data_IF_669615790618
#
_entry.id   IF_669615790618
#
_cell.length_a   1.000
_cell.length_b   1.000
_cell.length_c   1.000
_cell.angle_alpha   90.00
_cell.angle_beta   90.00
_cell.angle_gamma   90.00
#
_symmetry.space_group_name_H-M   'P 1'
#
loop_
_entity.id
_entity.type
_entity.pdbx_description
1 polymer ?
#
# COMPACT_ATOMS: atom_id res chain seq x y z
N UNK A 1 13.46 -23.26 29.76
CA UNK A 1 13.43 -24.26 28.38
C UNK A 1 13.19 -23.35 27.06
N UNK A 2 14.13 -22.99 26.03
CA UNK A 2 14.06 -22.30 25.18
C UNK A 2 13.16 -23.17 24.37
N UNK A 3 12.09 -22.24 23.88
CA UNK A 3 10.60 -23.06 23.06
C UNK A 3 11.86 -23.28 21.90
N UNK A 4 11.60 -24.24 21.31
CA UNK A 4 12.37 -24.19 20.01
C UNK A 4 11.27 -23.99 18.74
N UNK A 5 11.86 -23.53 18.23
CA UNK A 5 11.18 -22.35 17.49
C UNK A 5 11.79 -22.93 16.34
N UNK A 6 11.09 -23.34 15.43
CA UNK A 6 11.08 -23.80 13.71
C UNK A 6 10.41 -23.07 13.26
N UNK A 7 11.43 -22.50 11.81
CA UNK A 7 11.31 -21.82 10.49
C UNK A 7 11.41 -22.06 9.27
N UNK A 8 10.06 -21.77 8.46
CA UNK A 8 9.75 -22.64 7.20
C UNK A 8 9.81 -21.47 6.24
N UNK A 9 10.09 -21.59 5.18
CA UNK A 9 9.67 -20.94 3.75
C UNK A 9 8.45 -21.46 2.63
N UNK A 10 7.71 -20.56 2.41
CA UNK A 10 6.75 -21.18 1.83
C UNK A 10 6.95 -20.81 0.07
N UNK A 11 6.69 -21.35 -0.94
CA UNK A 11 6.37 -21.07 -1.96
C UNK A 11 5.77 -20.90 -2.40
N UNK A 12 4.46 -20.62 -1.87
CA UNK A 12 3.29 -20.21 -2.34
C UNK A 12 2.31 -20.15 -0.69
N UNK A 13 1.37 -18.87 -0.38
CA UNK A 13 0.28 -18.99 0.34
C UNK A 13 -0.74 -20.11 0.30
N UNK A 14 -0.68 -20.38 -0.93
CA UNK A 14 -1.65 -21.83 -0.83
C UNK A 14 -1.14 -23.23 0.28
N UNK A 15 0.23 -23.44 0.67
CA UNK A 15 0.37 -24.32 1.48
C UNK A 15 0.00 -23.97 3.06
N UNK A 16 -0.74 -22.91 3.43
CA UNK A 16 -1.07 -22.59 4.64
C UNK A 16 -2.52 -22.80 4.77
N UNK A 17 -3.26 -22.88 5.54
CA UNK A 17 -4.69 -23.03 5.71
C UNK A 17 -4.75 -21.60 5.99
N UNK A 18 -5.90 -20.69 4.94
CA UNK A 18 -6.82 -18.94 5.22
C UNK A 18 -6.77 -18.76 6.79
N UNK A 19 -7.80 -19.58 7.24
CA UNK A 19 -8.15 -19.81 8.65
C UNK A 19 -7.01 -19.79 9.42
N UNK A 20 -6.06 -20.28 9.39
CA UNK A 20 -4.51 -20.53 10.38
C UNK A 20 -3.65 -19.25 9.84
N UNK A 21 -3.66 -18.32 8.68
CA UNK A 21 -2.81 -17.44 8.69
C UNK A 21 -3.83 -15.98 8.86
N UNK A 22 -5.13 -15.45 8.25
CA UNK A 22 -5.83 -15.00 8.96
C UNK A 22 -6.07 -14.78 10.24
N UNK A 23 -6.09 -15.79 11.05
CA UNK A 23 -6.25 -15.40 12.61
C UNK A 23 -5.38 -14.95 13.53
N UNK A 24 -3.55 -15.22 12.50
CA UNK A 24 -2.68 -14.38 13.09
C UNK A 24 -2.41 -13.30 13.18
N UNK A 25 -3.15 -12.73 11.60
CA UNK A 25 -2.73 -10.89 11.44
C UNK A 25 -3.85 -10.38 12.21
N UNK A 26 -5.09 -10.91 12.86
CA UNK A 26 -5.62 -10.70 13.60
C UNK A 26 -5.95 -9.25 13.65
N UNK A 27 -6.46 -8.66 12.41
CA UNK A 27 -6.86 -7.27 11.83
C UNK A 27 -7.73 -7.76 10.47
N UNK A 28 -8.75 -6.92 10.26
CA UNK A 28 -9.31 -6.99 8.74
C UNK A 28 -8.51 -6.02 8.03
N UNK A 29 -7.55 -6.05 8.08
CA UNK A 29 -6.65 -5.43 6.75
C UNK A 29 -6.44 -6.18 5.90
N UNK A 30 -7.52 -5.88 4.51
CA UNK A 30 -7.76 -6.11 3.44
C UNK A 30 -6.46 -6.76 2.83
N UNK A 31 -4.77 -6.13 2.43
CA UNK A 31 -3.97 -6.95 1.95
C UNK A 31 -3.17 -7.70 2.27
N UNK A 32 -2.92 -7.83 3.54
CA UNK A 32 -2.55 -9.21 4.56
C UNK A 32 -3.41 -10.61 4.36
N UNK A 33 -4.66 -10.49 4.25
CA UNK A 33 -5.40 -11.23 4.15
C UNK A 33 -5.02 -12.30 3.13
N UNK A 34 -4.94 -13.87 3.62
CA UNK A 34 -4.65 -15.11 2.74
C UNK A 34 -5.17 -15.25 1.07
N UNK A 35 -6.17 -14.18 1.40
CA UNK A 35 -7.34 -14.83 -0.09
C UNK A 35 -6.71 -13.53 -0.84
N UNK A 36 -6.41 -12.57 -0.66
CA UNK A 36 -5.58 -11.28 -1.52
C UNK A 36 -4.69 -11.38 -2.17
N UNK A 37 -3.65 -12.36 -1.24
CA UNK A 37 -2.19 -12.95 -1.45
C UNK A 37 -2.72 -14.06 -2.36
N UNK A 38 -3.25 -14.96 -2.05
CA UNK A 38 -2.99 -16.21 -3.10
C UNK A 38 -4.14 -15.57 -4.13
N UNK A 39 -5.07 -14.27 -4.44
CA UNK A 39 -5.54 -14.17 -5.68
C UNK A 39 -3.89 -13.50 -6.85
N UNK A 40 -3.37 -12.62 -6.15
CA UNK A 40 -2.02 -12.57 -6.68
C UNK A 40 -1.20 -13.41 -7.26
N UNK A 41 -1.04 -14.73 -6.71
CA UNK A 41 -0.33 -16.21 -6.69
C UNK A 41 -1.20 -16.29 -7.73
N UNK A 42 -2.17 -16.79 -7.88
CA UNK A 42 -3.00 -17.79 -8.76
C UNK A 42 -3.37 -17.13 -9.77
N UNK A 43 -3.22 -15.35 -9.80
CA UNK A 43 -3.82 -14.95 -11.51
C UNK A 43 -2.27 -14.67 -11.89
N UNK A 44 -1.27 -15.12 -11.84
CA UNK A 44 0.08 -14.87 -11.81
C UNK A 44 0.74 -13.36 -11.93
N UNK A 45 0.29 -12.47 -11.55
CA UNK A 45 0.50 -11.19 -11.08
C UNK A 45 1.63 -11.22 -10.27
N UNK A 46 1.39 -12.08 -9.11
CA UNK A 46 3.10 -12.24 -8.20
C UNK A 46 3.39 -14.20 -9.05
N UNK A 47 4.70 -13.96 -9.13
CA UNK A 47 5.10 -15.09 -10.10
C UNK A 47 7.14 -15.01 -10.50
N UNK A 48 7.88 -15.93 -10.28
CA UNK A 48 8.79 -15.60 -10.67
C UNK A 48 9.21 -14.74 -12.15
N UNK A 49 8.30 -14.90 -13.57
CA UNK A 49 8.23 -14.05 -14.34
C UNK A 49 8.09 -12.43 -14.15
N UNK A 50 7.43 -12.67 -13.06
CA UNK A 50 6.87 -10.84 -12.74
C UNK A 50 7.92 -9.96 -11.99
N UNK A 51 8.92 -11.23 -11.49
CA UNK A 51 9.79 -11.04 -10.34
C UNK A 51 9.29 -10.91 -8.82
N UNK A 52 8.67 -11.33 -8.78
CA UNK A 52 8.09 -11.47 -7.67
C UNK A 52 8.07 -12.70 -7.03
N UNK A 53 9.04 -13.52 -6.70
CA UNK A 53 9.07 -15.44 -6.51
C UNK A 53 8.45 -15.19 -4.59
N UNK A 54 7.31 -15.86 -4.71
CA UNK A 54 7.10 -16.07 -3.34
C UNK A 54 8.34 -16.94 -2.22
N UNK A 55 7.93 -16.77 -1.44
CA UNK A 55 8.79 -17.54 -0.30
C UNK A 55 8.94 -16.81 1.35
N UNK A 56 7.48 -16.97 1.35
CA UNK A 56 6.37 -16.52 2.83
C UNK A 56 7.74 -17.49 3.70
N UNK A 57 7.83 -16.34 5.22
CA UNK A 57 8.35 -17.11 6.10
C UNK A 57 7.33 -17.53 7.66
N UNK A 58 7.54 -18.85 7.47
CA UNK A 58 6.68 -18.63 8.84
C UNK A 58 7.01 -19.03 10.09
N UNK A 59 6.69 -19.20 11.80
CA UNK A 59 7.64 -19.85 12.31
C UNK A 59 6.25 -20.61 12.60
N UNK A 60 7.21 -21.78 13.71
CA UNK A 60 5.54 -22.71 14.58
C UNK A 60 6.91 -22.70 15.82
N UNK A 61 6.26 -23.56 16.90
CA UNK A 61 6.62 -23.75 18.49
C UNK A 61 6.75 -25.14 18.03
N UNK A 62 6.76 -25.94 18.80
CA UNK A 62 7.33 -27.08 19.49
C UNK A 62 5.38 -28.19 19.36
N UNK A 63 4.63 -27.55 19.61
CA UNK A 63 3.33 -27.87 19.43
C UNK A 63 2.56 -27.84 17.81
N UNK A 64 4.15 -27.25 16.71
CA UNK A 64 3.22 -27.33 15.15
C UNK A 64 2.05 -25.60 15.39
N UNK A 65 1.72 -25.42 16.24
CA UNK A 65 1.07 -24.25 16.13
C UNK A 65 1.92 -22.87 15.96
N UNK A 66 1.43 -22.02 14.81
CA UNK A 66 1.84 -20.78 14.23
C UNK A 66 2.00 -19.94 15.00
N UNK A 67 3.22 -19.41 15.22
CA UNK A 67 3.71 -17.92 16.10
C UNK A 67 4.19 -17.08 15.53
N UNK A 68 4.50 -16.99 14.19
CA UNK A 68 4.83 -15.97 13.97
C UNK A 68 4.50 -15.98 12.00
N UNK A 69 4.35 -15.15 11.47
CA UNK A 69 4.19 -15.13 9.73
C UNK A 69 4.60 -14.28 9.04
N UNK A 70 5.10 -14.00 8.01
CA UNK A 70 5.64 -12.43 7.18
C UNK A 70 5.70 -12.90 5.83
N UNK A 71 4.69 -12.12 5.17
CA UNK A 71 4.68 -12.38 3.34
C UNK A 71 5.94 -11.78 3.05
N UNK A 72 6.92 -12.65 2.14
CA UNK A 72 7.96 -12.51 1.85
C UNK A 72 8.34 -12.87 0.22
N UNK A 73 8.90 -12.18 -0.23
CA UNK A 73 9.41 -12.69 -1.41
C UNK A 73 10.90 -12.69 -2.26
N UNK A 74 11.30 -13.43 -3.12
CA UNK A 74 12.76 -12.87 -3.64
C UNK A 74 12.71 -12.71 -5.25
N UNK A 75 12.88 -11.02 -4.81
CA UNK A 75 12.98 -10.19 -6.36
C UNK A 75 14.38 -10.38 -6.73
N UNK A 76 13.70 -10.37 -8.41
CA UNK A 76 14.93 -9.93 -9.22
C UNK A 76 15.06 -8.39 -9.87
N UNK A 77 14.30 -7.76 -9.60
CA UNK A 77 14.05 -6.17 -10.35
C UNK A 77 13.10 -5.41 -8.74
N UNK A 78 13.19 -3.86 -8.79
CA UNK A 78 12.26 -3.21 -8.09
C UNK A 78 11.23 -2.89 -8.31
N UNK A 79 10.35 -3.23 -9.42
CA UNK A 79 9.14 -2.57 -10.08
C UNK A 79 8.00 -3.44 -9.00
N UNK A 80 7.19 -2.51 -8.63
CA UNK A 80 5.84 -2.53 -7.85
C UNK A 80 5.87 -2.61 -6.40
N UNK A 81 7.64 -2.08 -6.01
CA UNK A 81 7.37 -2.26 -4.40
C UNK A 81 7.12 -1.08 -4.11
N UNK A 82 7.25 0.46 -4.63
CA UNK A 82 6.42 2.30 -4.32
C UNK A 82 7.78 2.72 -3.59
N UNK A 83 8.75 1.68 -3.02
CA UNK A 83 10.05 2.05 -2.35
C UNK A 83 10.99 2.47 -3.38
N UNK A 84 11.54 3.69 -3.79
CA UNK A 84 12.62 3.44 -4.60
C UNK A 84 14.02 3.10 -4.21
N UNK A 85 14.60 2.46 -4.68
CA UNK A 85 15.95 2.35 -4.70
C UNK A 85 17.06 2.19 -5.41
N UNK A 86 16.15 2.67 -6.82
CA UNK A 86 16.83 2.29 -8.04
C UNK A 86 18.35 3.11 -8.21
N UNK A 87 18.53 4.06 -7.07
CA UNK A 87 20.34 4.67 -7.05
C UNK A 87 20.79 3.63 -6.50
N UNK A 88 20.65 3.04 -5.32
CA UNK A 88 21.23 1.68 -4.90
C UNK A 88 22.02 0.80 -5.62
N UNK A 89 20.64 0.68 -6.77
CA UNK A 89 20.89 -0.63 -7.56
C UNK A 89 21.73 -0.16 -8.70
N UNK A 90 21.90 0.99 -8.90
CA UNK A 90 22.79 1.47 -9.85
C UNK A 90 24.32 1.60 -9.32
N UNK A 91 24.30 2.27 -8.10
CA UNK A 91 25.23 2.33 -7.19
C UNK A 91 26.26 0.97 -7.51
N UNK A 92 25.47 -0.33 -6.82
CA UNK A 92 26.06 -1.69 -6.75
C UNK A 92 26.34 -1.97 -8.26
N UNK A 93 25.68 -1.93 -9.22
CA UNK A 93 26.27 -2.46 -10.80
C UNK A 93 27.40 -1.28 -10.93
N UNK A 94 27.56 -0.11 -11.05
CA UNK A 94 29.07 1.11 -10.73
C UNK A 94 30.07 0.21 -10.53
N UNK A 95 29.67 -0.46 -9.09
CA UNK A 95 31.26 -1.13 -8.63
C UNK A 95 31.19 -2.53 -9.39
N UNK A 96 30.77 -3.17 -10.35
CA UNK A 96 30.79 -4.33 -10.46
C UNK A 96 29.95 -5.66 -9.64
N UNK A 97 28.92 -5.14 -9.15
CA UNK A 97 28.74 -6.04 -7.82
C UNK A 97 26.97 -5.84 -8.08
N UNK A 98 26.40 -6.99 -8.65
CA UNK A 98 24.84 -7.62 -8.57
C UNK A 98 24.34 -6.78 -7.06
N UNK A 99 23.32 -6.30 -7.43
CA UNK A 99 21.91 -5.50 -6.28
C UNK A 99 21.46 -6.87 -6.51
N UNK A 100 20.83 -7.94 -7.53
CA UNK A 100 19.51 -8.40 -7.42
C UNK A 100 20.24 -9.97 -7.34
N UNK A 101 19.56 -10.74 -6.74
CA UNK A 101 18.42 -11.07 -5.79
C UNK A 101 18.35 -10.18 -4.70
N UNK A 102 17.18 -9.43 -3.96
CA UNK A 102 16.82 -9.47 -2.59
C UNK A 102 15.89 -9.95 -2.22
N UNK A 103 15.52 -9.89 -0.87
CA UNK A 103 14.56 -10.32 -0.47
C UNK A 103 13.37 -8.87 -0.36
N UNK A 104 12.22 -9.36 0.19
CA UNK A 104 11.16 -7.98 -0.24
C UNK A 104 9.95 -8.22 0.71
N UNK A 105 9.80 -7.50 1.77
CA UNK A 105 8.92 -8.29 2.48
C UNK A 105 7.61 -7.12 2.67
N UNK A 106 6.63 -7.45 1.43
CA UNK A 106 6.06 -6.46 1.18
C UNK A 106 4.42 -6.61 0.94
N UNK A 107 3.47 -6.25 0.64
CA UNK A 107 2.04 -6.46 -0.02
C UNK A 107 2.49 -5.85 -1.68
N UNK A 108 2.82 -6.80 -2.68
CA UNK A 108 3.31 -6.14 -3.77
C UNK A 108 1.96 -5.77 -4.69
N UNK A 109 2.54 -4.52 -5.37
CA UNK A 109 1.66 -3.56 -5.91
C UNK A 109 0.90 -2.60 -5.36
N UNK A 110 0.93 -2.83 -3.91
CA UNK A 110 0.57 -2.19 -2.69
C UNK A 110 0.68 -1.24 -1.89
N UNK A 111 1.26 -0.37 -1.70
CA UNK A 111 2.01 1.22 -1.17
C UNK A 111 1.53 1.41 -0.13
N UNK A 112 0.83 0.70 0.87
CA UNK A 112 -0.23 0.69 1.59
C UNK A 112 0.73 0.46 3.21
N UNK A 113 0.59 1.45 4.48
CA UNK A 113 1.02 1.01 5.32
C UNK A 113 0.13 -0.21 6.26
N UNK A 114 0.81 -1.26 6.80
CA UNK A 114 0.07 -2.18 7.56
C UNK A 114 0.90 -3.14 7.86
N UNK A 115 0.89 -4.02 8.74
CA UNK A 115 0.82 -5.16 9.59
C UNK A 115 2.14 -5.72 8.31
N UNK A 116 3.20 -6.28 8.38
CA UNK A 116 3.75 -7.17 7.85
C UNK A 116 5.20 -8.33 8.23
N UNK A 117 4.97 -8.02 9.41
CA UNK A 117 5.24 -9.58 10.34
C UNK A 117 4.15 -9.38 11.58
N UNK A 118 3.61 -10.85 11.71
CA UNK A 118 2.44 -10.79 12.80
C UNK A 118 3.11 -12.12 13.66
N UNK A 119 2.71 -11.84 14.76
CA UNK A 119 3.53 -12.44 16.26
C UNK A 119 2.42 -12.76 16.71
N UNK A 120 2.12 -14.08 17.33
CA UNK A 120 1.14 -14.34 18.69
C UNK A 120 1.04 -14.01 20.03
N UNK A 121 0.04 -12.87 19.99
CA UNK A 121 0.06 -12.16 21.57
C UNK A 121 0.88 -12.73 22.77
N UNK A 122 1.40 -13.94 22.82
CA UNK A 122 2.02 -14.70 23.80
C UNK A 122 3.53 -14.51 23.55
N UNK A 123 4.07 -14.69 22.22
CA UNK A 123 4.97 -14.96 22.27
C UNK A 123 5.63 -13.68 22.39
N UNK A 124 7.12 -13.91 22.96
CA UNK A 124 8.53 -12.62 22.69
C UNK A 124 8.70 -12.01 21.78
N UNK A 125 8.17 -10.81 21.51
CA UNK A 125 8.12 -10.37 20.01
C UNK A 125 9.82 -9.88 19.72
N UNK A 126 10.62 -9.66 20.84
CA UNK A 126 11.47 -9.23 20.57
C UNK A 126 12.69 -10.47 20.30
N UNK A 127 12.84 -11.75 20.72
CA UNK A 127 13.18 -12.38 20.29
C UNK A 127 12.49 -13.51 19.00
N UNK A 128 11.69 -13.65 18.57
CA UNK A 128 11.08 -14.00 17.13
C UNK A 128 11.68 -12.92 15.94
N UNK A 129 11.34 -11.68 16.60
CA UNK A 129 12.16 -10.43 15.71
C UNK A 129 13.48 -10.53 15.45
N UNK A 130 14.20 -11.00 16.79
CA UNK A 130 15.80 -11.28 16.45
C UNK A 130 16.10 -12.82 15.55
N UNK A 131 15.35 -13.65 15.73
CA UNK A 131 14.70 -15.09 15.41
C UNK A 131 14.63 -14.72 13.61
N UNK A 132 14.15 -13.97 12.95
CA UNK A 132 13.46 -13.65 12.11
C UNK A 132 14.72 -13.03 11.41
N UNK A 133 15.27 -12.11 11.66
CA UNK A 133 16.25 -11.42 11.15
C UNK A 133 17.54 -12.31 11.03
N UNK A 134 18.44 -13.20 11.79
CA UNK A 134 19.12 -13.74 12.04
C UNK A 134 19.07 -15.44 10.86
N UNK A 135 17.69 -16.04 10.17
CA UNK A 135 17.32 -16.53 9.80
C UNK A 135 17.02 -15.89 8.17
N UNK A 136 17.19 -14.69 8.46
CA UNK A 136 17.04 -13.74 6.68
C UNK A 136 18.43 -13.51 6.37
N UNK A 137 19.33 -13.04 7.00
CA UNK A 137 20.45 -13.30 6.95
C UNK A 137 21.31 -14.65 6.20
N UNK A 138 20.99 -15.72 7.06
CA UNK A 138 21.09 -16.83 6.54
C UNK A 138 21.03 -17.37 5.30
N UNK A 139 19.69 -16.98 5.04
CA UNK A 139 18.70 -17.42 3.91
C UNK A 139 19.33 -16.34 2.65
N UNK A 140 19.83 -15.39 2.85
CA UNK A 140 20.04 -14.08 1.91
C UNK A 140 21.43 -14.69 1.24
N UNK A 141 22.62 -15.00 2.34
CA UNK A 141 24.35 -15.72 2.25
C UNK A 141 23.60 -17.16 0.84
N UNK A 142 23.07 -17.72 1.71
CA UNK A 142 22.47 -19.12 0.61
C UNK A 142 22.14 -18.78 -0.94
N UNK A 143 21.27 -17.81 -1.09
CA UNK A 143 20.32 -17.61 -1.64
C UNK A 143 21.25 -16.27 -2.83
N UNK A 144 22.20 -16.12 -2.43
CA UNK A 144 22.90 -14.75 -3.02
C UNK A 144 22.34 -13.56 -3.17
N UNK A 145 21.01 -13.22 -1.98
CA UNK A 145 20.77 -12.27 -1.95
C UNK A 145 21.30 -10.92 -1.51
N UNK A 146 21.08 -9.91 -1.89
CA UNK A 146 22.16 -8.86 -1.93
C UNK A 146 22.09 -8.10 -0.19
N UNK A 147 20.54 -8.06 -0.37
CA UNK A 147 19.45 -7.33 0.92
C UNK A 147 18.08 -7.65 1.08
N UNK A 148 17.93 -7.48 2.67
CA UNK A 148 16.42 -7.70 3.21
C UNK A 148 15.86 -6.53 2.92
N UNK A 149 14.63 -6.67 2.76
CA UNK A 149 13.84 -4.77 2.81
C UNK A 149 12.72 -5.08 3.39
N UNK A 150 11.74 -4.31 4.09
CA UNK A 150 10.69 -4.36 4.98
C UNK A 150 10.08 -2.98 4.50
N UNK A 151 8.97 -3.29 3.41
CA UNK A 151 8.37 -2.01 3.07
C UNK A 151 6.66 -1.70 3.65
N UNK A 152 6.58 -0.34 3.93
CA UNK A 152 5.63 0.09 4.64
C UNK A 152 5.03 -0.89 5.82
N UNK A 153 5.87 -1.00 6.88
CA UNK A 153 5.75 -1.33 7.63
C UNK A 153 4.82 -0.23 8.93
N UNK A 154 4.23 -0.92 10.08
CA UNK A 154 4.03 -0.06 10.96
C UNK A 154 4.88 1.03 11.58
N UNK A 155 4.88 2.04 12.07
CA UNK A 155 6.06 2.40 12.83
C UNK A 155 6.65 1.62 13.94
N UNK A 156 5.46 1.23 14.82
CA UNK A 156 5.96 0.19 15.76
C UNK A 156 6.99 -0.97 15.88
N UNK A 157 6.49 -1.77 14.00
CA UNK A 157 7.38 -2.42 13.72
C UNK A 157 8.46 -2.29 13.19
N UNK A 158 8.53 -0.98 12.67
CA UNK A 158 9.78 -0.25 12.08
C UNK A 158 11.07 0.40 13.10
N UNK A 159 10.30 0.67 14.10
CA UNK A 159 11.04 0.90 15.40
C UNK A 159 11.68 0.36 15.94
N UNK A 160 11.37 -0.72 15.73
CA UNK A 160 12.05 -2.55 16.55
C UNK A 160 12.50 -2.88 15.64
N UNK A 161 12.43 -2.85 14.74
CA UNK A 161 13.63 -3.64 13.57
C UNK A 161 14.66 -2.48 13.30
N UNK A 162 14.82 -1.17 13.79
CA UNK A 162 15.78 -0.37 13.78
C UNK A 162 16.37 -0.35 14.66
N UNK A 163 15.77 -0.70 15.81
CA UNK A 163 16.93 -1.45 16.98
C UNK A 163 17.37 -2.25 16.95
N UNK A 164 17.28 -3.34 16.46
CA UNK A 164 17.72 -4.95 16.24
C UNK A 164 18.53 -4.49 14.84
N UNK A 165 18.89 -3.27 14.33
CA UNK A 165 19.95 -2.69 13.85
C UNK A 165 19.47 -2.83 11.77
N UNK A 166 18.78 -2.61 11.95
CA UNK A 166 18.41 -2.33 10.09
C UNK A 166 17.90 -0.97 10.12
N UNK A 167 18.58 -0.58 8.98
CA UNK A 167 18.48 0.85 8.22
C UNK A 167 17.50 0.65 8.32
N UNK A 168 16.52 2.24 9.01
CA UNK A 168 14.95 3.28 8.82
C UNK A 168 15.12 4.27 7.59
N UNK A 169 14.84 4.19 6.61
CA UNK A 169 14.31 5.16 6.23
C UNK A 169 13.05 5.30 5.98
N UNK A 170 12.40 6.90 5.79
CA UNK A 170 11.39 7.47 5.72
C UNK A 170 10.97 8.07 4.48
N UNK A 171 9.55 7.84 4.52
CA UNK A 171 8.81 8.46 2.97
C UNK A 171 7.59 9.13 3.61
N UNK A 172 6.69 9.89 2.55
CA UNK A 172 5.69 10.91 2.84
C UNK A 172 4.92 10.36 1.67
N UNK A 173 3.57 9.85 2.59
CA UNK A 173 2.32 9.92 1.60
C UNK A 173 0.90 10.77 2.20
N UNK A 174 0.14 10.87 2.07
CA UNK A 174 -1.32 11.59 2.08
C UNK A 174 -2.32 10.83 2.33
N UNK A 175 -3.14 11.21 3.50
CA UNK A 175 -4.05 10.28 4.41
C UNK A 175 -5.18 11.29 4.71
N UNK A 176 -6.41 11.19 4.45
CA UNK A 176 -7.55 11.73 4.81
C UNK A 176 -8.15 11.87 6.07
N UNK A 177 -8.39 12.73 6.97
CA UNK A 177 -9.49 11.96 8.29
C UNK A 177 -10.06 12.31 8.42
N UNK A 178 -11.38 11.81 9.03
CA UNK A 178 -12.23 12.31 9.54
C UNK A 178 -12.38 12.85 10.52
N UNK A 179 -13.11 13.83 10.66
CA UNK A 179 -13.28 14.70 12.37
C UNK A 179 -14.49 14.79 12.29
N UNK A 180 -15.70 13.93 12.23
CA UNK A 180 -16.70 13.67 12.58
C UNK A 180 -17.80 14.86 12.32
N UNK A 181 -17.56 14.83 10.52
CA UNK A 181 -18.04 15.31 9.60
C UNK A 181 -19.35 15.02 9.25
N UNK A 182 -20.53 15.43 9.56
CA UNK A 182 -21.62 15.13 9.14
C UNK A 182 -22.44 14.45 7.97
N UNK A 183 -21.86 16.04 7.23
CA UNK A 183 -21.76 15.71 5.43
C UNK A 183 -20.24 15.66 4.80
N UNK A 184 -20.34 15.95 3.48
CA UNK A 184 -19.33 16.61 2.84
C UNK A 184 -19.21 17.97 2.83
N UNK A 185 -20.49 19.17 2.81
CA UNK A 185 -20.93 20.12 3.01
C UNK A 185 -19.72 20.52 4.16
N UNK A 186 -20.49 19.73 5.73
CA UNK A 186 -19.61 20.58 6.76
C UNK A 186 -18.24 19.85 6.73
N UNK A 187 -17.56 18.74 5.47
CA UNK A 187 -15.77 18.78 5.50
C UNK A 187 -15.75 20.03 4.53
N UNK A 188 -16.35 20.48 3.58
CA UNK A 188 -15.97 21.67 2.99
C UNK A 188 -15.88 23.12 4.47
N UNK A 189 -16.81 23.25 5.38
CA UNK A 189 -16.92 24.49 5.83
C UNK A 189 -15.44 24.33 7.06
N UNK A 190 -14.96 23.40 7.02
CA UNK A 190 -13.49 23.58 7.85
C UNK A 190 -12.32 23.95 6.87
N UNK A 191 -12.60 24.30 5.96
CA UNK A 191 -11.63 24.58 5.07
C UNK A 191 -11.53 26.23 4.90
N UNK A 192 -10.51 26.75 4.09
CA UNK A 192 -10.52 28.54 4.03
C UNK A 192 -11.82 28.86 3.01
N UNK A 193 -12.31 30.42 2.90
CA UNK A 193 -13.45 30.77 2.22
C UNK A 193 -12.74 30.18 0.30
N UNK A 194 -11.63 30.58 -0.10
CA UNK A 194 -10.60 30.68 -0.94
C UNK A 194 -10.85 28.94 -1.28
N UNK A 195 -10.56 28.34 -0.73
CA UNK A 195 -9.64 26.58 -1.66
C UNK A 195 -11.49 26.09 -1.45
N UNK A 196 -12.13 26.50 -0.37
CA UNK A 196 -13.48 25.60 -0.49
C UNK A 196 -14.35 26.18 -1.83
N UNK A 197 -14.52 27.68 -2.16
CA UNK A 197 -15.21 27.91 -3.40
C UNK A 197 -14.35 27.03 -4.21
N UNK A 198 -12.61 26.97 -4.48
CA UNK A 198 -12.39 26.31 -5.21
C UNK A 198 -12.20 24.79 -5.67
N UNK A 199 -12.83 24.33 -4.52
CA UNK A 199 -13.53 22.75 -4.45
C UNK A 199 -15.08 22.66 -5.01
N UNK A 200 -15.53 23.46 -4.79
CA UNK A 200 -17.23 23.51 -4.93
C UNK A 200 -17.03 23.44 -6.23
N UNK A 201 -16.03 24.60 -7.59
CA UNK A 201 -15.99 24.79 -8.32
C UNK A 201 -15.64 23.55 -9.35
N UNK A 202 -14.77 22.79 -9.07
CA UNK A 202 -14.23 21.54 -9.36
C UNK A 202 -15.31 20.61 -9.57
N UNK A 203 -16.45 20.11 -8.61
CA UNK A 203 -17.49 19.42 -8.61
C UNK A 203 -18.38 19.93 -9.49
N UNK A 204 -18.75 21.17 -9.79
CA UNK A 204 -19.68 21.96 -9.79
C UNK A 204 -19.65 21.47 -11.91
N UNK A 205 -17.97 22.01 -12.24
CA UNK A 205 -17.59 21.40 -13.66
C UNK A 205 -18.04 20.13 -13.84
N UNK A 206 -18.08 18.91 -13.15
CA UNK A 206 -18.05 17.69 -13.37
C UNK A 206 -19.65 17.43 -13.36
N UNK A 207 -20.77 18.22 -12.55
CA UNK A 207 -21.96 18.48 -12.83
C UNK A 207 -22.89 18.72 -14.11
N UNK A 208 -21.82 19.92 -14.21
CA UNK A 208 -21.82 20.92 -15.46
C UNK A 208 -21.79 19.94 -17.46
N UNK A 209 -21.09 18.77 -16.98
CA UNK A 209 -20.74 17.90 -17.87
C UNK A 209 -22.01 16.58 -17.65
N UNK A 210 -22.88 16.75 -16.89
CA UNK A 210 -24.09 15.49 -16.79
C UNK A 210 -22.61 13.81 -16.30
N UNK A 211 -21.89 14.04 -15.62
CA UNK A 211 -21.12 12.96 -15.15
C UNK A 211 -21.74 12.52 -13.60
N UNK A 212 -22.27 10.91 -13.81
CA UNK A 212 -23.01 10.74 -12.40
C UNK A 212 -21.98 9.88 -11.98
N UNK A 213 -22.03 9.54 -10.62
CA UNK A 213 -21.20 8.28 -10.06
C UNK A 213 -22.37 7.54 -9.53
N UNK A 214 -21.67 5.86 -9.32
CA UNK A 214 -22.28 4.73 -8.26
C UNK A 214 -21.43 4.58 -7.57
N UNK A 215 -21.68 3.82 -6.46
CA UNK A 215 -20.88 3.35 -5.59
C UNK A 215 -21.79 1.64 -5.41
N UNK A 216 -20.59 0.71 -5.81
CA UNK A 216 -20.71 -0.49 -5.74
C UNK A 216 -19.63 -1.54 -5.11
N UNK A 217 -20.49 -1.82 -3.98
CA UNK A 217 -19.65 -3.16 -3.22
C UNK A 217 -19.20 -4.42 -3.96
N UNK A 218 -18.76 -5.35 -3.68
CA UNK A 218 -17.91 -6.06 -4.16
C UNK A 218 -19.10 -7.25 -5.00
N UNK A 219 -20.02 -7.38 -3.68
CA UNK A 219 -21.36 -8.34 -4.96
C UNK A 219 -22.42 -7.55 -5.28
N UNK A 220 -22.18 -6.30 -5.89
CA UNK A 220 -22.84 -5.66 -7.07
C UNK A 220 -22.54 -5.04 -8.27
N UNK A 221 -21.22 -5.58 -8.13
CA UNK A 221 -20.56 -5.39 -9.30
C UNK A 221 -20.58 -6.54 -10.54
N UNK A 222 -21.14 -6.37 -11.17
CA UNK A 222 -21.67 -7.34 -12.71
C UNK A 222 -20.35 -7.18 -13.52
N UNK A 223 -20.01 -8.48 -14.13
CA UNK A 223 -18.73 -8.48 -15.15
C UNK A 223 -18.54 -7.78 -16.19
N UNK A 224 -19.44 -7.09 -16.67
CA UNK A 224 -19.48 -5.88 -17.70
C UNK A 224 -18.79 -4.33 -16.88
N UNK A 225 -18.99 -4.42 -16.00
CA UNK A 225 -18.60 -3.33 -15.11
C UNK A 225 -17.14 -3.73 -14.12
N UNK A 226 -16.68 -4.97 -14.21
CA UNK A 226 -15.31 -5.62 -14.15
C UNK A 226 -14.53 -5.27 -15.29
N UNK A 227 -15.11 -5.63 -16.35
CA UNK A 227 -14.77 -5.46 -18.16
C UNK A 227 -13.86 -3.90 -18.16
N UNK A 228 -15.08 -2.74 -17.85
CA UNK A 228 -15.44 -1.52 -18.07
C UNK A 228 -13.76 -0.92 -17.11
N UNK A 229 -14.09 -0.81 -15.68
CA UNK A 229 -12.78 -1.00 -15.21
C UNK A 229 -11.59 -1.45 -15.29
N UNK A 230 -11.29 -2.35 -15.74
CA UNK A 230 -10.22 -3.26 -16.16
C UNK A 230 -9.69 -2.18 -17.14
N UNK A 231 -10.76 -1.93 -18.52
CA UNK A 231 -10.04 -1.61 -19.53
C UNK A 231 -9.93 0.39 -19.19
N UNK A 232 -10.31 0.84 -18.36
CA UNK A 232 -9.69 1.99 -18.06
C UNK A 232 -8.45 1.95 -17.08
N UNK A 233 -8.35 0.98 -16.30
CA UNK A 233 -6.99 0.52 -15.21
C UNK A 233 -5.68 0.26 -15.89
N UNK A 234 -6.21 -0.72 -17.07
CA UNK A 234 -4.99 -0.51 -18.59
C UNK A 234 -4.84 0.49 -19.07
N UNK A 235 -5.53 1.71 -19.82
CA UNK A 235 -5.60 2.57 -20.34
C UNK A 235 -4.55 3.94 -19.55
N UNK A 236 -4.63 3.75 -17.80
CA UNK A 236 -3.62 4.26 -17.39
C UNK A 236 -2.42 4.08 -17.26
N UNK A 237 -1.58 2.83 -17.71
CA UNK A 237 -0.57 2.06 -17.94
C UNK A 237 -0.14 2.61 -19.40
N UNK A 238 -1.08 2.37 -20.43
CA UNK A 238 -0.61 2.40 -21.53
C UNK A 238 -0.38 3.60 -22.32
N UNK A 239 -1.47 4.76 -22.10
CA UNK A 239 -0.52 6.00 -22.38
C UNK A 239 0.97 6.40 -21.22
N UNK A 240 1.61 6.00 -20.72
CA UNK A 240 2.93 5.69 -19.77
C UNK A 240 3.98 4.57 -20.64
N UNK A 241 3.28 4.51 -21.76
CA UNK A 241 4.15 3.14 -22.73
C UNK A 241 4.68 2.05 -21.75
N UNK A 242 3.56 2.02 -20.57
CA UNK A 242 3.62 0.41 -19.53
C UNK A 242 2.34 -0.51 -19.69
N UNK A 243 3.08 -2.10 -19.28
CA UNK A 243 1.96 -2.51 -19.20
C UNK A 243 1.49 -2.57 -17.76
N UNK A 244 0.08 -2.99 -17.45
CA UNK A 244 -0.36 -2.67 -16.23
C UNK A 244 0.50 -4.32 -15.19
N UNK A 245 0.13 -3.89 -14.26
CA UNK A 245 1.00 -5.10 -13.27
C UNK A 245 -0.08 -6.11 -13.11
N UNK A 246 -1.41 -6.00 -12.75
CA UNK A 246 -2.78 -6.93 -12.58
C UNK A 246 -3.52 -6.80 -13.94
N UNK A 247 -3.80 -7.94 -13.90
CA UNK A 247 -4.82 -8.82 -14.87
C UNK A 247 -6.24 -8.46 -14.12
N UNK A 248 -7.10 -8.73 -15.36
CA UNK A 248 -8.79 -9.34 -15.23
C UNK A 248 -9.05 -10.69 -14.34
N UNK A 249 -8.34 -11.75 -14.18
CA UNK A 249 -8.44 -12.85 -13.42
C UNK A 249 -8.14 -12.10 -12.21
N UNK A 250 -7.64 -11.36 -11.53
CA UNK A 250 -7.13 -11.21 -10.33
C UNK A 250 -8.20 -10.21 -9.27
N UNK A 251 -8.38 -9.13 -10.61
CA UNK A 251 -10.07 -8.88 -9.73
C UNK A 251 -11.11 -9.43 -10.06
N UNK A 252 -11.60 -10.78 -10.53
CA UNK A 252 -12.39 -11.23 -10.74
C UNK A 252 -12.60 -12.24 -9.55
N UNK A 253 -11.01 -12.82 -9.27
CA UNK A 253 -10.98 -13.78 -7.79
C UNK A 253 -11.27 -13.00 -6.73
N UNK A 254 -10.75 -11.73 -6.57
CA UNK A 254 -11.09 -10.69 -5.27
C UNK A 254 -12.35 -10.81 -5.23
N UNK A 255 -13.20 -10.37 -6.13
CA UNK A 255 -14.64 -10.06 -6.19
C UNK A 255 -15.43 -11.59 -5.67
N UNK A 256 -14.26 -12.51 -5.94
CA UNK A 256 -15.09 -13.81 -5.49
C UNK A 256 -15.17 -14.29 -3.98
N UNK A 257 -12.95 -13.57 -3.49
CA UNK A 257 -13.15 -14.29 -2.02
C UNK A 257 -13.10 -13.27 -1.17
N UNK A 258 -13.21 -11.77 -1.92
CA UNK A 258 -12.96 -10.56 -0.64
C UNK A 258 -14.30 -9.42 -0.92
N UNK A 259 -15.70 -9.86 -1.35
CA UNK A 259 -16.09 -8.74 -1.52
C UNK A 259 -16.68 -7.99 -0.90
N UNK A 260 -16.81 -8.09 0.32
CA UNK A 260 -17.16 -7.24 1.49
C UNK A 260 -15.94 -6.05 1.66
N UNK A 261 -14.99 -6.42 0.99
CA UNK A 261 -13.86 -5.16 1.22
C UNK A 261 -13.76 -4.50 -0.16
N UNK A 262 -14.42 -4.44 -0.92
CA UNK A 262 -14.37 -3.78 -2.13
C UNK A 262 -15.32 -2.68 -2.16
N UNK A 263 -14.96 -1.53 -2.43
CA UNK A 263 -15.71 -0.25 -3.66
C UNK A 263 -15.29 0.13 -4.73
N UNK A 264 -16.01 -0.03 -5.63
CA UNK A 264 -15.89 0.46 -7.29
C UNK A 264 -16.55 1.50 -7.56
N UNK A 265 -16.21 2.83 -7.47
CA UNK A 265 -16.93 4.03 -7.96
C UNK A 265 -16.65 4.06 -9.31
N UNK A 266 -18.29 3.86 -10.10
CA UNK A 266 -17.86 4.18 -11.44
C UNK A 266 -18.24 5.62 -11.87
N UNK A 267 -17.69 6.01 -12.43
CA UNK A 267 -18.18 8.11 -13.75
C UNK A 267 -18.73 7.03 -15.05
N UNK A 268 -20.23 7.76 -14.89
CA UNK A 268 -21.51 7.43 -16.38
C UNK A 268 -21.51 8.33 -16.56
N UNK A 269 -21.56 9.05 -17.88
CA UNK A 269 -21.99 9.84 -18.80
C UNK A 269 -23.02 9.19 -20.52
N UNK A 270 -23.86 10.21 -20.80
CA UNK A 270 -24.51 9.64 -21.73
C UNK A 270 -24.94 7.40 -21.63
N UNK A 271 -25.43 7.33 -20.48
CA UNK A 271 -25.29 5.67 -20.16
C UNK A 271 -23.73 5.12 -20.38
N UNK A 272 -23.22 5.36 -20.80
CA UNK A 272 -22.17 4.57 -20.56
C UNK A 272 -20.74 4.86 -19.88
N UNK A 273 -19.90 4.22 -19.34
CA UNK A 273 -18.98 3.90 -17.77
C UNK A 273 -17.75 4.82 -19.06
N UNK A 274 -17.21 6.04 -18.23
CA UNK A 274 -16.13 6.68 -18.48
C UNK A 274 -14.92 6.41 -17.99
N UNK A 275 -14.99 6.03 -16.69
CA UNK A 275 -14.01 6.10 -16.14
C UNK A 275 -13.95 5.16 -14.19
N UNK A 276 -13.51 4.69 -13.44
CA UNK A 276 -13.35 4.07 -12.40
C UNK A 276 -12.64 3.93 -11.59
N UNK A 277 -12.67 4.03 -9.87
CA UNK A 277 -11.91 4.07 -8.98
C UNK A 277 -12.05 2.82 -8.33
N UNK A 278 -10.99 1.66 -7.92
CA UNK A 278 -11.36 0.83 -7.14
C UNK A 278 -10.52 1.10 -6.13
N UNK A 279 -11.26 0.80 -4.50
CA UNK A 279 -10.60 1.12 -3.22
C UNK A 279 -10.83 -0.22 -2.53
N UNK A 280 -10.37 -0.66 -1.63
CA UNK A 280 -10.36 -1.65 -0.62
C UNK A 280 -10.87 -0.92 0.85
N UNK A 281 -11.23 -1.69 1.70
CA UNK A 281 -11.89 -1.31 2.78
C UNK A 281 -11.46 -2.43 4.16
N UNK A 282 -11.32 -1.86 5.07
CA UNK A 282 -11.37 -2.42 6.25
C UNK A 282 -12.42 -1.68 7.46
N UNK A 283 -12.76 -1.92 8.57
CA UNK A 283 -13.74 -1.20 9.16
C UNK A 283 -13.51 -0.11 9.49
N UNK A 284 -12.32 0.82 9.71
CA UNK A 284 -11.75 1.91 9.93
C UNK A 284 -11.32 2.73 8.28
N UNK A 285 -10.86 2.11 7.49
CA UNK A 285 -10.00 2.89 6.83
C UNK A 285 -10.71 2.48 5.33
N UNK A 286 -10.60 3.64 4.09
CA UNK A 286 -10.45 3.38 2.96
C UNK A 286 -9.47 3.36 2.39
N UNK A 287 -9.34 2.50 0.99
CA UNK A 287 -7.54 2.63 0.44
C UNK A 287 -8.25 2.53 -1.03
N UNK A 288 -7.88 3.87 -0.99
CA UNK A 288 -8.16 4.35 -2.73
C UNK A 288 -6.40 3.38 -3.35
N UNK A 289 -6.76 2.50 -4.50
CA UNK A 289 -5.67 1.73 -4.81
C UNK A 289 -5.62 2.19 -6.51
N UNK A 290 -6.37 1.81 -7.07
CA UNK A 290 -6.45 1.71 -8.72
C UNK A 290 -7.23 3.03 -9.71
N UNK A 291 -6.95 3.53 -10.53
CA UNK A 291 -7.86 4.27 -11.18
C UNK A 291 -7.57 4.20 -12.97
N UNK A 292 -8.76 4.56 -13.71
CA UNK A 292 -8.87 4.81 -14.99
C UNK A 292 -9.25 5.47 -15.85
N UNK A 293 -9.66 5.87 -16.87
CA UNK A 293 -10.75 6.33 -17.57
C UNK A 293 -10.29 6.21 -19.17
N UNK A 294 -11.47 6.31 -19.77
CA UNK A 294 -11.50 6.17 -21.18
C UNK A 294 -10.88 7.51 -21.81
N UNK A 295 -11.49 8.82 -21.52
CA UNK A 295 -10.89 9.92 -21.65
C UNK A 295 -10.96 10.80 -20.54
N UNK A 296 -9.71 11.68 -20.87
CA UNK A 296 -9.61 13.01 -19.67
C UNK A 296 -10.54 13.82 -19.82
N UNK A 297 -11.41 14.32 -18.75
CA UNK A 297 -12.47 15.22 -18.55
C UNK A 297 -11.51 15.65 -16.98
N UNK A 298 -11.99 17.69 -17.52
CA UNK A 298 -11.56 17.82 -16.46
C UNK A 298 -12.09 17.56 -15.23
N UNK A 299 -11.12 17.86 -13.73
CA UNK A 299 -11.62 17.47 -12.11
C UNK A 299 -12.18 15.77 -12.20
N UNK A 300 -12.32 15.32 -13.69
CA UNK A 300 -12.44 13.62 -13.27
C UNK A 300 -11.81 13.12 -12.21
N UNK A 301 -10.66 12.38 -12.68
CA UNK A 301 -9.82 12.10 -11.66
C UNK A 301 -9.85 12.31 -10.34
N UNK A 302 -10.00 13.90 -9.73
CA UNK A 302 -10.07 14.23 -8.54
C UNK A 302 -11.59 14.04 -7.63
N UNK A 303 -12.38 14.23 -8.48
CA UNK A 303 -13.94 13.70 -8.01
C UNK A 303 -14.22 12.31 -7.74
N UNK A 304 -13.84 11.22 -8.75
CA UNK A 304 -14.03 9.82 -9.08
C UNK A 304 -13.17 9.53 -7.74
N UNK A 305 -11.44 9.55 -7.45
CA UNK A 305 -10.50 8.93 -6.85
C UNK A 305 -10.77 9.65 -5.72
N UNK A 306 -11.04 11.05 -5.22
CA UNK A 306 -11.02 11.72 -3.71
C UNK A 306 -11.90 12.08 -3.27
N UNK A 307 -13.22 12.87 -4.18
CA UNK A 307 -13.99 13.34 -3.01
C UNK A 307 -15.34 11.83 -3.03
N UNK A 308 -15.45 11.31 -4.13
CA UNK A 308 -16.03 10.15 -3.95
C UNK A 308 -15.89 9.49 -2.88
N UNK A 309 -14.75 8.82 -2.79
CA UNK A 309 -14.07 8.73 -1.36
C UNK A 309 -14.73 8.78 -0.03
N UNK A 310 -13.79 10.66 -0.28
CA UNK A 310 -14.01 11.24 1.34
C UNK A 310 -15.48 11.02 1.59
N UNK A 311 -16.59 11.28 0.75
CA UNK A 311 -17.77 11.55 0.99
C UNK A 311 -18.39 9.83 1.39
N UNK A 312 -18.07 9.06 0.73
CA UNK A 312 -18.48 7.45 0.80
C UNK A 312 -17.90 7.12 2.90
N UNK A 313 -16.57 7.92 2.74
CA UNK A 313 -15.98 7.71 4.22
C UNK A 313 -17.31 8.57 5.33
N UNK A 314 -17.05 9.43 4.82
CA UNK A 314 -18.38 10.47 5.79
C UNK A 314 -19.62 9.20 6.18
N UNK A 315 -20.01 8.98 4.88
CA UNK A 315 -21.50 7.80 5.00
C UNK A 315 -20.84 6.63 5.72
N UNK A 316 -19.73 6.22 5.39
CA UNK A 316 -19.78 5.11 6.27
C UNK A 316 -19.27 5.01 7.73
N UNK A 317 -18.59 6.02 8.23
CA UNK A 317 -18.26 6.47 9.26
C UNK A 317 -16.88 6.33 9.88
N UNK A 318 -15.87 5.79 8.38
CA UNK A 318 -14.44 5.65 8.45
C UNK A 318 -13.75 6.69 9.03
N UNK A 319 -12.99 6.10 9.80
CA UNK A 319 -11.74 7.18 9.92
C UNK A 319 -10.84 7.66 9.37
N UNK A 320 -10.42 7.12 8.33
CA UNK A 320 -9.23 7.35 7.41
C UNK A 320 -9.47 7.10 5.99
N UNK A 321 -8.92 7.88 4.73
CA UNK A 321 -8.65 7.44 3.43
C UNK A 321 -7.75 7.42 3.40
N UNK A 322 -6.71 6.40 3.31
CA UNK A 322 -5.52 6.10 2.57
C UNK A 322 -5.49 6.05 1.16
N UNK A 323 -5.50 7.22 0.43
CA UNK A 323 -5.74 7.46 -1.41
C UNK A 323 -4.31 7.11 -2.13
N UNK A 324 -3.40 6.20 -1.46
CA UNK A 324 -2.10 5.92 -2.09
C UNK A 324 -0.89 6.45 -2.00
N UNK A 325 0.12 6.20 -3.03
CA UNK A 325 1.40 6.87 -2.97
C UNK A 325 1.31 8.15 -3.93
N UNK A 326 2.58 8.99 -3.20
CA UNK A 326 2.31 10.33 -4.46
C UNK A 326 1.29 11.28 -4.79
N UNK A 327 1.83 12.49 -5.12
CA UNK A 327 0.35 13.65 -5.32
C UNK A 327 0.21 14.64 -4.68
N UNK A 328 1.14 15.75 -4.73
CA UNK A 328 1.09 16.62 -3.71
C UNK A 328 -0.42 17.69 -3.74
N UNK A 329 -1.02 17.36 -5.09
CA UNK A 329 -2.49 17.75 -5.72
C UNK A 329 -3.49 17.59 -4.51
N UNK A 330 -3.29 16.43 -3.84
CA UNK A 330 -4.16 15.64 -2.61
C UNK A 330 -4.25 16.92 -1.34
N UNK A 331 -2.86 17.78 -1.28
CA UNK A 331 -2.77 18.28 0.13
C UNK A 331 -4.07 19.53 -0.07
N UNK A 332 -4.37 20.11 -1.24
CA UNK A 332 -5.16 21.03 -1.37
C UNK A 332 -6.73 20.04 -1.27
N UNK A 333 -6.90 19.04 -1.34
CA UNK A 333 -8.30 18.61 -0.78
C UNK A 333 -8.48 17.81 0.37
N UNK A 334 -7.42 18.73 1.22
CA UNK A 334 -7.59 18.09 2.50
C UNK A 334 -6.92 16.38 3.22
N UNK A 335 -6.01 16.10 2.26
CA UNK A 335 -4.93 14.35 2.82
C UNK A 335 -3.89 15.91 3.49
N UNK A 336 -3.66 14.75 4.58
CA UNK A 336 -2.85 15.23 5.20
C UNK A 336 -1.40 14.65 5.14
N UNK A 337 -0.08 15.41 5.31
CA UNK A 337 0.95 14.56 4.87
C UNK A 337 1.62 13.39 6.12
N UNK A 338 1.01 12.66 5.91
CA UNK A 338 1.88 11.27 7.02
C UNK A 338 3.26 10.69 6.58
N UNK A 339 3.85 10.04 7.49
CA UNK A 339 4.75 9.53 7.36
C UNK A 339 4.99 7.83 7.03
N UNK A 340 5.73 7.41 6.33
CA UNK A 340 5.46 5.98 6.00
C UNK A 340 6.93 5.63 5.96
N UNK A 341 7.33 4.01 6.48
CA UNK A 341 8.76 3.72 6.87
C UNK A 341 9.05 2.27 6.19
N UNK A 342 10.38 1.92 5.93
CA UNK A 342 10.80 1.21 4.98
C UNK A 342 12.35 0.82 6.25
N UNK A 343 12.76 -0.66 6.37
CA UNK A 343 13.49 -1.14 7.70
C UNK A 343 14.54 -1.62 6.33
N UNK A 344 15.62 -1.44 6.06
CA UNK A 344 16.68 -2.30 5.30
C UNK A 344 17.95 -2.91 5.81
N UNK A 345 17.96 -4.40 5.44
CA UNK A 345 19.16 -4.77 5.94
C UNK A 345 20.14 -5.29 4.63
N UNK A 346 21.30 -4.59 4.71
CA UNK A 346 22.06 -4.83 3.21
C UNK A 346 23.34 -5.39 3.53
N UNK A 347 23.65 -6.85 2.71
CA UNK A 347 24.45 -7.58 3.39
C UNK A 347 25.89 -6.96 2.83
N UNK A 348 26.11 -6.30 2.27
CA UNK A 348 27.75 -5.57 1.81
C UNK A 348 28.45 -4.62 3.16
N UNK A 349 29.06 -4.25 3.90
CA UNK A 349 29.04 -3.38 4.60
C UNK A 349 29.49 -2.17 4.08
N UNK A 350 29.83 -2.08 3.18
CA UNK A 350 30.48 -0.23 2.34
C UNK A 350 28.95 0.04 2.19
N UNK A 351 28.64 -0.85 1.14
CA UNK A 351 27.52 0.06 0.70
C UNK A 351 26.33 0.11 1.51
N UNK A 352 26.27 -0.94 2.71
CA UNK A 352 25.23 -0.64 3.97
C UNK A 352 25.56 0.66 4.98
N UNK A 353 26.63 1.15 4.90
CA UNK A 353 27.37 2.22 5.29
C UNK A 353 26.55 3.45 4.25
N UNK A 354 27.17 3.19 3.03
CA UNK A 354 26.74 4.29 2.39
C UNK A 354 25.25 4.79 2.32
N UNK A 355 24.74 3.56 2.37
CA UNK A 355 22.95 3.62 2.10
C UNK A 355 22.77 4.31 3.34
N UNK A 356 22.97 3.94 4.74
CA UNK A 356 22.99 4.54 5.70
C UNK A 356 23.20 6.20 6.06
N UNK A 357 24.10 6.30 5.30
CA UNK A 357 24.27 7.93 5.32
C UNK A 357 23.42 8.48 4.12
N UNK A 358 22.95 8.08 3.29
CA UNK A 358 22.08 8.69 1.83
C UNK A 358 21.01 8.84 2.76
N UNK A 359 20.17 7.64 3.50
CA UNK A 359 18.97 7.73 4.22
C UNK A 359 19.10 8.83 5.48
N UNK A 360 20.05 9.35 5.91
CA UNK A 360 20.25 10.01 6.94
C UNK A 360 19.85 11.44 6.28
N UNK A 361 20.49 11.86 5.13
CA UNK A 361 20.34 13.11 4.55
C UNK A 361 19.04 12.96 4.18
N UNK A 362 17.96 11.81 3.27
CA UNK A 362 16.97 12.29 3.08
C UNK A 362 16.22 11.73 3.92
N UNK A 363 16.01 11.81 5.05
CA UNK A 363 15.01 11.58 6.46
C UNK A 363 15.15 13.48 6.77
N UNK A 364 16.46 13.89 7.08
CA UNK A 364 16.22 15.06 7.56
C UNK A 364 15.72 16.01 6.18
N UNK A 365 15.76 16.02 4.70
CA UNK A 365 14.87 16.88 3.66
C UNK A 365 13.33 16.38 3.65
N UNK A 366 13.32 15.27 3.96
CA UNK A 366 11.63 14.40 4.45
C UNK A 366 11.18 15.55 5.58
N UNK A 367 11.69 15.69 6.50
CA UNK A 367 11.28 16.30 7.57
C UNK A 367 11.21 17.68 7.33
N UNK A 368 12.04 18.70 6.71
CA UNK A 368 11.62 19.93 6.54
C UNK A 368 10.41 19.80 5.44
N UNK A 369 10.52 19.38 4.51
CA UNK A 369 9.03 18.71 3.24
C UNK A 369 7.69 18.58 3.56
N UNK A 370 7.39 17.86 5.42
CA UNK A 370 6.08 17.79 5.76
C UNK A 370 5.91 19.27 6.42
N UNK A 371 6.78 19.58 7.40
CA UNK A 371 6.40 20.83 7.98
C UNK A 371 5.92 22.31 6.96
N UNK A 372 6.90 21.74 5.82
CA UNK A 372 6.18 23.13 4.38
C UNK A 372 4.73 22.64 4.14
N UNK A 373 4.28 20.99 3.63
CA UNK A 373 3.57 20.45 2.90
C UNK A 373 1.90 21.32 4.13
N UNK A 374 2.33 20.92 5.35
CA UNK A 374 1.08 20.62 6.33
C UNK A 374 0.87 22.78 6.05
N UNK A 375 1.29 23.48 6.07
CA UNK A 375 1.12 24.93 5.71
C UNK A 375 0.36 25.37 4.23
N UNK A 376 0.35 24.40 3.36
CA UNK A 376 -0.67 24.38 2.49
C UNK A 376 -1.78 23.52 2.67
N UNK A 377 -2.11 23.05 3.51
CA UNK A 377 -3.66 22.61 4.03
C UNK A 377 -4.44 23.91 3.61
N UNK A 378 -5.99 22.70 3.11
CA UNK A 378 -6.92 23.81 2.76
C UNK A 378 -7.58 24.48 4.14
N UNK A 379 -7.41 23.83 4.96
CA UNK A 379 -8.25 24.29 6.65
C UNK A 379 -8.43 25.52 7.13
N UNK A 380 -9.15 26.15 7.58
CA UNK A 380 -8.90 27.38 8.59
C UNK A 380 -7.42 27.47 9.38
N UNK A 381 -7.26 28.26 9.31
CA UNK A 381 -6.04 28.09 10.61
C UNK A 381 -6.77 28.73 11.95
N UNK A 382 -7.07 27.88 12.90
CA UNK A 382 -7.27 28.15 13.88
C UNK A 382 -6.63 29.36 14.34
N UNK A 383 -7.06 30.74 14.45
CA UNK A 383 -7.18 32.01 15.41
C UNK A 383 -6.43 31.34 16.62
N UNK A 384 -5.36 31.10 16.98
CA UNK A 384 -5.25 30.55 18.43
C UNK A 384 -5.34 32.05 19.50
N UNK A 385 -6.23 32.82 20.10
CA UNK A 385 -6.54 34.00 20.71
C UNK A 385 -5.22 33.80 21.58
#
# INVERSE_FOLDING_TARGET
>A
MSKQLKTSFLDSIAQIAPAEWNKLIGSDYPFLQHEFLLSLEESACVSVRSGWKPSHLIIKNHDEKLVALMPLYLKNNSMGEYVFDWSWADAYYQHGIEYYPKYVTSVPFTPSVGPRICIAPLEDEQAVLTKIISCLQQQANSSGASSWHVLFPEKKLSDQLADLGMLQRTGCQYQWFNKNYADFESFLQSFSSRKRKNLKKERKKIQENNIQFEWLNGHEIAPEQWQSFYRFYQNTYLVRGRSAYLNLPFFLELARLMPDQILLVLAKKDDAYIAGALSFKDSNTLYGRYWGCDEEWQFLHFETCYYQGIEYCIKQGLQKFDSGAQGEHKIQRGFEPVFTFSNHWIAHPQFSAAINQFIKEENQHLSRYQKLAEKYLPYKKNENP
#
